data_IF_626462363643
#
_entry.id   IF_626462363643
#
_cell.length_a   1.000
_cell.length_b   1.000
_cell.length_c   1.000
_cell.angle_alpha   90.00
_cell.angle_beta   90.00
_cell.angle_gamma   90.00
#
_symmetry.space_group_name_H-M   'P 1'
#
loop_
_entity.id
_entity.type
_entity.pdbx_description
1 polymer ?
#
# COMPACT_ATOMS: atom_id res chain seq x y z
N UNK A 1 -29.38 -78.47 -37.25
CA UNK A 1 -29.31 -77.68 -37.57
C UNK A 1 -28.89 -76.56 -36.50
N UNK A 2 -28.11 -76.00 -36.32
CA UNK A 2 -27.14 -74.80 -36.66
C UNK A 2 -28.18 -73.61 -37.22
N UNK A 3 -28.05 -72.34 -36.69
CA UNK A 3 -27.00 -71.50 -35.97
C UNK A 3 -27.48 -70.33 -35.66
N UNK A 4 -25.85 -69.64 -34.50
CA UNK A 4 -25.89 -68.47 -34.85
C UNK A 4 -25.78 -67.78 -33.49
N UNK A 5 -24.10 -67.93 -33.29
CA UNK A 5 -23.35 -66.63 -33.56
C UNK A 5 -23.32 -65.55 -32.51
N UNK A 6 -22.84 -64.82 -31.82
CA UNK A 6 -21.25 -64.94 -31.47
C UNK A 6 -20.95 -63.84 -29.93
N UNK A 7 -20.32 -64.57 -28.79
CA UNK A 7 -19.62 -63.80 -28.21
C UNK A 7 -18.52 -62.99 -28.56
N UNK A 8 -17.82 -61.90 -28.37
CA UNK A 8 -16.44 -61.29 -28.36
C UNK A 8 -16.58 -60.37 -27.49
N UNK A 9 -16.14 -61.05 -26.14
CA UNK A 9 -15.16 -60.17 -25.03
C UNK A 9 -13.96 -59.89 -25.65
N UNK A 10 -13.10 -59.04 -25.65
CA UNK A 10 -12.20 -58.24 -26.25
C UNK A 10 -11.38 -58.05 -24.76
N UNK A 11 -10.65 -58.97 -24.50
CA UNK A 11 -9.44 -58.42 -23.32
C UNK A 11 -8.13 -58.04 -23.62
N UNK A 12 -7.89 -56.73 -23.86
CA UNK A 12 -6.27 -56.50 -23.91
C UNK A 12 -5.77 -56.06 -22.90
N UNK A 13 -4.84 -55.99 -22.39
CA UNK A 13 -4.36 -55.76 -21.33
C UNK A 13 -3.18 -54.79 -21.81
N UNK A 14 -3.22 -53.52 -20.62
CA UNK A 14 -2.08 -52.51 -20.40
C UNK A 14 -2.00 -52.27 -19.10
N UNK A 15 -1.25 -53.11 -18.41
CA UNK A 15 -0.96 -52.38 -17.20
C UNK A 15 0.06 -50.61 -17.43
N UNK A 16 -0.45 -49.79 -16.77
CA UNK A 16 0.76 -48.75 -16.36
C UNK A 16 0.38 -47.85 -15.52
N UNK A 17 0.41 -47.81 -13.86
CA UNK A 17 1.09 -47.45 -12.94
C UNK A 17 1.13 -45.94 -13.15
N UNK A 18 0.86 -44.77 -12.68
CA UNK A 18 0.90 -43.19 -13.02
C UNK A 18 0.11 -43.12 -11.72
N UNK A 19 0.60 -42.48 -10.40
CA UNK A 19 0.19 -41.81 -9.31
C UNK A 19 -0.15 -40.04 -9.95
N UNK A 20 -1.84 -40.11 -9.54
CA UNK A 20 -2.08 -38.97 -9.32
C UNK A 20 -1.15 -37.96 -8.13
N UNK A 21 -0.12 -37.84 -8.47
CA UNK A 21 0.28 -36.68 -7.30
C UNK A 21 -0.58 -35.60 -6.92
N UNK A 22 -0.92 -35.80 -5.41
CA UNK A 22 -1.75 -34.20 -5.15
C UNK A 22 -0.22 -33.34 -5.07
N UNK A 23 -0.62 -32.10 -5.96
CA UNK A 23 0.29 -31.27 -6.14
C UNK A 23 -0.41 -30.24 -4.83
N UNK A 24 0.11 -30.26 -3.96
CA UNK A 24 0.54 -29.61 -2.47
C UNK A 24 1.04 -28.15 -3.45
N UNK A 25 0.45 -27.30 -3.38
CA UNK A 25 0.49 -25.90 -3.83
C UNK A 25 1.45 -25.14 -2.37
N UNK A 26 2.60 -25.47 -1.99
CA UNK A 26 2.76 -25.30 -0.41
C UNK A 26 2.77 -23.62 -1.06
N UNK A 27 1.52 -22.72 0.09
CA UNK A 27 1.87 -21.69 0.41
C UNK A 27 3.37 -21.11 0.55
N UNK A 28 3.77 -20.69 -0.48
CA UNK A 28 4.74 -19.64 -0.12
C UNK A 28 4.74 -18.60 0.38
N UNK A 29 4.82 -18.08 1.41
CA UNK A 29 4.77 -16.82 1.98
C UNK A 29 5.21 -15.66 1.35
N UNK A 30 4.71 -14.53 0.36
CA UNK A 30 5.56 -13.92 -0.35
C UNK A 30 6.28 -13.24 0.63
N UNK A 31 7.73 -13.24 0.39
CA UNK A 31 8.36 -12.24 0.61
C UNK A 31 7.95 -11.10 0.70
N UNK A 32 8.26 -10.06 1.85
CA UNK A 32 8.34 -8.99 1.27
C UNK A 32 9.39 -8.24 -0.05
N UNK A 33 8.65 -7.86 -0.34
CA UNK A 33 8.76 -7.75 -1.86
C UNK A 33 8.70 -5.75 -1.94
N UNK A 34 10.10 -4.95 -1.36
CA UNK A 34 9.92 -3.83 -1.91
C UNK A 34 9.17 -3.46 -3.12
N UNK A 35 7.93 -2.11 -2.76
CA UNK A 35 7.24 -1.72 -3.56
C UNK A 35 8.32 -0.86 -4.95
N UNK A 36 7.61 -0.84 -6.44
CA UNK A 36 8.70 -0.31 -6.79
C UNK A 36 8.50 1.26 -7.16
N UNK A 37 9.76 1.89 -7.09
CA UNK A 37 10.07 2.75 -7.30
C UNK A 37 8.86 3.54 -8.03
N UNK A 38 8.44 5.17 -8.48
CA UNK A 38 7.39 5.58 -9.38
C UNK A 38 8.05 5.36 -10.61
N UNK A 39 9.08 5.54 -10.83
CA UNK A 39 10.05 5.22 -12.36
C UNK A 39 9.82 3.78 -12.94
N UNK A 40 9.13 2.68 -12.12
CA UNK A 40 9.64 1.64 -12.81
C UNK A 40 8.73 0.18 -12.87
N UNK A 41 7.14 1.14 -12.99
CA UNK A 41 6.17 0.31 -13.23
C UNK A 41 5.86 0.29 -15.14
N UNK A 42 5.66 -1.27 -15.50
CA UNK A 42 5.80 -1.68 -16.62
C UNK A 42 4.72 -1.55 -16.82
N UNK A 43 4.21 -1.27 -18.22
CA UNK A 43 3.13 -0.62 -18.88
C UNK A 43 2.27 -2.17 -19.10
N UNK A 44 0.75 -2.11 -19.12
CA UNK A 44 -0.03 -2.98 -18.32
C UNK A 44 0.16 -4.96 -19.02
N UNK A 45 0.12 -5.79 -18.07
CA UNK A 45 -0.35 -7.16 -18.48
C UNK A 45 -1.57 -7.21 -17.47
N UNK A 46 -2.82 -7.02 -17.95
CA UNK A 46 -4.01 -7.39 -17.29
C UNK A 46 -4.59 -8.55 -16.41
N UNK A 47 -3.57 -8.49 -14.96
CA UNK A 47 -4.06 -9.07 -13.94
C UNK A 47 -5.52 -8.74 -13.89
N UNK A 48 -6.80 -9.56 -13.86
CA UNK A 48 -7.76 -8.95 -13.41
C UNK A 48 -8.14 -8.71 -12.42
N UNK A 49 -8.51 -6.75 -11.89
CA UNK A 49 -9.24 -6.90 -10.38
C UNK A 49 -10.40 -7.14 -10.21
N UNK A 50 -11.17 -8.12 -11.01
CA UNK A 50 -12.23 -9.12 -10.50
C UNK A 50 -12.09 -9.74 -9.24
N UNK A 51 -10.90 -10.00 -9.27
CA UNK A 51 -11.10 -11.07 -8.21
C UNK A 51 -11.07 -10.33 -6.85
N UNK A 52 -10.05 -9.32 -6.85
CA UNK A 52 -10.20 -8.20 -5.59
C UNK A 52 -11.23 -7.11 -5.44
N UNK A 53 -11.65 -7.53 -6.44
CA UNK A 53 -12.86 -6.52 -6.10
C UNK A 53 -14.04 -7.45 -5.76
N UNK A 54 -14.04 -8.50 -5.84
CA UNK A 54 -15.61 -9.20 -5.94
C UNK A 54 -15.14 -10.26 -4.26
N UNK A 55 -13.78 -10.18 -3.88
CA UNK A 55 -13.30 -10.37 -2.36
C UNK A 55 -13.49 -9.04 -1.19
N UNK A 56 -13.86 -7.66 -1.87
CA UNK A 56 -14.22 -6.46 -1.48
C UNK A 56 -15.92 -6.45 -0.99
N UNK A 57 -16.98 -6.95 -2.24
CA UNK A 57 -18.05 -7.58 -1.98
C UNK A 57 -18.42 -8.26 -0.79
N UNK A 58 -17.50 -9.29 -0.95
CA UNK A 58 -17.53 -10.85 -0.51
C UNK A 58 -17.35 -10.14 1.24
N UNK A 59 -16.96 -9.12 2.13
CA UNK A 59 -16.69 -8.41 3.18
C UNK A 59 -15.31 -9.20 3.54
N UNK A 60 -14.15 -9.67 2.84
CA UNK A 60 -12.55 -10.41 2.91
C UNK A 60 -11.88 -9.26 2.61
N UNK A 61 -12.18 -7.91 3.28
CA UNK A 61 -11.16 -6.74 2.45
C UNK A 61 -9.60 -7.09 2.96
N UNK A 62 -9.07 -7.77 3.98
CA UNK A 62 -8.04 -8.05 3.83
C UNK A 62 -7.13 -9.14 3.13
N UNK A 63 -8.19 -10.09 2.39
CA UNK A 63 -7.85 -10.69 1.06
C UNK A 63 -7.44 -9.87 -0.10
N UNK A 64 -8.68 -9.11 -0.17
CA UNK A 64 -8.52 -8.22 -1.00
C UNK A 64 -7.26 -7.56 -1.35
N UNK A 65 -6.63 -7.04 -0.19
CA UNK A 65 -5.55 -6.10 0.05
C UNK A 65 -4.19 -6.71 -0.88
N UNK A 66 -4.72 -7.82 -0.08
CA UNK A 66 -3.30 -8.98 -0.51
C UNK A 66 -3.48 -8.93 -2.57
N UNK A 67 -4.21 -9.26 -2.41
CA UNK A 67 -4.55 -9.25 -4.44
C UNK A 67 -4.05 -8.11 -5.00
N UNK A 68 -5.01 -6.64 -4.56
CA UNK A 68 -4.51 -5.76 -4.90
C UNK A 68 -2.57 -5.64 -4.77
N UNK A 69 -2.34 -6.07 -4.00
CA UNK A 69 -0.99 -5.61 -3.79
C UNK A 69 0.35 -6.51 -4.43
N UNK A 70 0.15 -7.91 -4.75
CA UNK A 70 0.16 -8.58 -5.81
C UNK A 70 0.30 -8.02 -7.43
N UNK A 71 -1.31 -7.20 -7.93
CA UNK A 71 -1.21 -7.11 -9.05
C UNK A 71 -0.35 -5.96 -8.99
N UNK A 72 -0.47 -4.24 -7.84
CA UNK A 72 0.05 -3.64 -8.17
C UNK A 72 1.74 -3.73 -8.26
N UNK A 73 2.19 -4.92 -7.53
CA UNK A 73 3.60 -5.09 -7.27
C UNK A 73 4.25 -5.62 -9.33
N UNK A 74 3.06 -5.77 -9.93
CA UNK A 74 2.97 -6.91 -11.39
C UNK A 74 2.70 -4.96 -12.06
N UNK A 75 2.45 -3.74 -11.56
CA UNK A 75 2.46 -2.88 -12.70
C UNK A 75 1.04 -2.70 -12.99
N UNK A 76 0.14 -3.52 -11.98
CA UNK A 76 -0.85 -2.50 -12.35
C UNK A 76 -1.72 -1.54 -11.52
N UNK A 77 -1.48 -0.07 -11.83
CA UNK A 77 -1.89 1.04 -11.19
C UNK A 77 -3.06 1.04 -10.79
N UNK A 78 -3.90 0.55 -11.23
CA UNK A 78 -5.30 0.37 -10.93
C UNK A 78 -5.38 -0.44 -9.23
N UNK A 79 -5.03 -1.47 -9.45
CA UNK A 79 -5.03 -2.44 -8.12
C UNK A 79 -4.08 -1.39 -7.06
N UNK A 80 -2.77 -0.53 -7.51
CA UNK A 80 -1.64 0.17 -6.89
C UNK A 80 -3.14 1.50 -5.99
N UNK A 81 -4.05 1.70 -7.16
CA UNK A 81 -5.04 2.86 -6.36
C UNK A 81 -6.14 2.55 -5.38
N UNK A 82 -6.35 1.07 -5.77
CA UNK A 82 -7.47 0.30 -4.91
C UNK A 82 -6.85 -0.23 -3.53
N UNK A 83 -5.38 -0.78 -3.50
CA UNK A 83 -4.91 -0.90 -2.28
C UNK A 83 -4.34 0.52 -1.54
N UNK A 84 -4.16 1.74 -2.40
CA UNK A 84 -3.83 2.82 -1.48
C UNK A 84 -5.13 3.44 -0.90
N UNK A 85 -6.37 2.97 -1.49
CA UNK A 85 -7.26 3.85 -1.26
C UNK A 85 -8.15 2.73 0.18
N UNK A 86 -7.66 1.54 0.44
CA UNK A 86 -7.90 0.85 1.32
C UNK A 86 -6.77 0.93 2.63
N UNK A 87 -5.28 1.38 2.18
CA UNK A 87 -4.52 1.67 3.43
C UNK A 87 -4.79 3.51 3.96
N UNK A 88 -5.27 4.28 3.52
CA UNK A 88 -5.92 5.04 3.36
C UNK A 88 -6.71 5.60 4.26
N UNK A 89 -8.00 4.41 4.12
CA UNK A 89 -9.09 4.85 4.84
C UNK A 89 -9.50 3.46 5.61
N UNK A 90 -8.83 2.64 5.58
CA UNK A 90 -9.33 1.18 6.39
C UNK A 90 -10.33 0.87 5.69
N UNK A 91 -10.17 -0.15 6.27
CA UNK A 91 -12.15 -1.19 5.56
C UNK A 91 -12.47 -1.62 7.21
N UNK A 92 -13.83 -1.56 7.71
CA UNK A 92 -13.84 -2.29 8.84
C UNK A 92 -14.68 -3.43 8.03
N UNK A 93 -14.87 -4.53 8.55
CA UNK A 93 -15.45 -5.92 8.33
C UNK A 93 -16.86 -6.22 9.36
N UNK A 94 -18.25 -6.16 8.47
CA UNK A 94 -19.26 -6.06 9.56
C UNK A 94 -19.42 -7.87 9.53
N UNK A 95 -18.70 -8.60 9.00
CA UNK A 95 -19.41 -9.81 9.04
C UNK A 95 -18.30 -10.93 9.37
N UNK A 96 -16.84 -10.34 9.09
CA UNK A 96 -15.55 -11.35 9.26
C UNK A 96 -14.74 -10.75 10.40
N UNK A 97 -13.96 -10.89 10.70
CA UNK A 97 -12.44 -10.60 11.72
C UNK A 97 -11.90 -10.22 10.50
N UNK A 98 -11.74 -9.96 9.20
CA UNK A 98 -10.81 -9.74 7.97
C UNK A 98 -11.16 -8.65 7.54
N UNK A 99 -10.86 -7.25 8.50
CA UNK A 99 -10.78 -5.43 7.78
C UNK A 99 -9.65 -5.32 7.74
N UNK A 100 -9.59 -4.13 7.39
CA UNK A 100 -8.16 -3.58 7.12
C UNK A 100 -7.87 -2.35 8.10
N UNK A 101 -6.63 -2.63 8.72
CA UNK A 101 -6.44 -1.25 9.59
C UNK A 101 -5.60 -0.28 8.40
N UNK A 102 -5.89 0.50 8.44
CA UNK A 102 -5.53 1.87 7.72
C UNK A 102 -4.33 2.01 7.99
N UNK A 103 -3.04 2.12 7.26
CA UNK A 103 -1.75 2.50 7.30
C UNK A 103 -1.62 4.06 6.32
N UNK A 104 -1.90 4.96 6.67
CA UNK A 104 -2.44 6.23 5.67
C UNK A 104 -1.17 6.65 5.31
N UNK A 105 0.10 6.27 5.40
CA UNK A 105 1.38 6.08 4.80
C UNK A 105 1.89 6.12 3.82
N UNK A 106 1.41 4.51 3.95
CA UNK A 106 1.46 3.63 2.51
C UNK A 106 0.25 3.69 1.72
N UNK A 107 -0.87 4.16 2.30
CA UNK A 107 -1.57 4.40 1.43
C UNK A 107 -1.73 5.67 0.69
N UNK A 108 -0.85 6.72 0.80
CA UNK A 108 -0.70 7.93 0.31
C UNK A 108 0.38 7.78 -0.77
N UNK A 109 1.51 6.67 -0.77
CA UNK A 109 2.13 6.36 -1.20
C UNK A 109 1.84 5.31 -2.44
N UNK A 110 0.95 4.25 -2.40
CA UNK A 110 0.64 3.69 -3.50
C UNK A 110 -0.19 4.76 -4.44
N UNK A 111 -1.01 5.41 -3.44
CA UNK A 111 -1.82 6.58 -4.27
C UNK A 111 -1.38 7.39 -5.15
N UNK A 112 -0.58 7.92 -4.85
CA UNK A 112 0.72 8.55 -5.57
C UNK A 112 1.22 8.13 -6.61
N UNK A 113 1.60 7.09 -6.62
CA UNK A 113 2.32 5.96 -7.46
C UNK A 113 1.07 5.75 -8.79
N UNK A 114 -0.20 5.54 -8.26
CA UNK A 114 -1.16 5.08 -9.08
C UNK A 114 -1.99 6.32 -9.91
N UNK A 115 -2.03 8.02 -8.90
CA UNK A 115 -2.29 9.10 -9.54
C UNK A 115 -0.94 9.48 -10.52
N UNK A 116 0.33 9.42 -10.34
CA UNK A 116 1.37 9.11 -10.99
C UNK A 116 0.99 8.47 -12.35
N UNK A 117 0.29 7.73 -12.46
CA UNK A 117 0.13 6.72 -13.69
C UNK A 117 -1.31 7.09 -14.51
N UNK A 118 -2.25 8.03 -13.85
CA UNK A 118 -3.14 8.85 -14.49
C UNK A 118 -4.23 7.53 -14.14
N UNK A 119 -4.37 7.51 -12.76
CA UNK A 119 -5.55 6.90 -12.23
C UNK A 119 -6.15 7.98 -11.43
N UNK A 120 -7.49 8.15 -12.30
CA UNK A 120 -8.35 9.18 -11.62
C UNK A 120 -8.57 8.69 -10.50
N UNK A 121 -9.42 7.68 -10.09
CA UNK A 121 -9.57 7.45 -8.56
C UNK A 121 -9.02 7.89 -7.61
N UNK A 122 -7.29 7.29 -7.70
CA UNK A 122 -6.16 7.52 -7.33
C UNK A 122 -5.54 9.28 -7.12
N UNK A 123 -5.99 9.82 -8.02
CA UNK A 123 -5.67 11.75 -8.10
C UNK A 123 -7.18 12.41 -6.72
N UNK A 124 -8.15 11.17 -6.90
CA UNK A 124 -9.20 11.98 -6.08
C UNK A 124 -8.68 11.46 -4.67
N UNK A 125 -8.62 10.20 -4.23
CA UNK A 125 -7.94 9.72 -2.91
C UNK A 125 -6.57 10.93 -2.30
N UNK A 126 -5.91 10.81 -3.40
CA UNK A 126 -4.75 12.02 -3.23
C UNK A 126 -5.01 13.19 -3.02
N UNK A 127 -6.49 13.58 -3.64
CA UNK A 127 -6.94 14.64 -3.04
C UNK A 127 -7.48 14.94 -1.97
N UNK A 128 -8.35 13.91 -1.30
CA UNK A 128 -9.16 13.58 0.01
C UNK A 128 -8.07 13.67 0.72
N UNK A 129 -6.87 12.80 0.63
CA UNK A 129 -5.97 12.95 2.16
C UNK A 129 -5.39 14.17 2.40
N UNK A 130 -4.71 14.88 1.31
CA UNK A 130 -4.47 16.27 1.47
C UNK A 130 -5.42 17.29 2.02
N UNK A 131 -6.47 17.09 2.04
CA UNK A 131 -7.90 17.84 2.57
C UNK A 131 -8.11 17.51 3.87
N UNK A 132 -8.50 16.29 4.18
CA UNK A 132 -8.16 15.82 5.34
C UNK A 132 -6.95 15.45 6.59
N UNK A 133 -5.66 15.37 5.80
CA UNK A 133 -4.67 15.25 6.26
C UNK A 133 -4.52 14.11 6.96
N UNK A 134 -4.67 12.94 5.78
CA UNK A 134 -4.43 11.84 5.94
C UNK A 134 -3.48 11.32 5.88
N UNK A 135 -2.39 11.14 6.20
CA UNK A 135 -1.05 10.18 5.91
C UNK A 135 0.11 11.73 5.09
N UNK A 136 -0.65 13.13 5.62
CA UNK A 136 0.46 14.02 4.52
C UNK A 136 -0.43 15.56 5.52
N UNK A 137 0.49 16.49 5.76
CA UNK A 137 -0.13 17.20 6.05
C UNK A 137 -1.14 17.86 5.56
N UNK A 138 -2.28 18.75 5.93
CA UNK A 138 -3.46 19.28 5.17
C UNK A 138 -2.80 20.48 4.20
N UNK A 139 -3.15 20.49 3.08
CA UNK A 139 -3.13 21.22 2.07
C UNK A 139 -4.01 21.27 1.39
N UNK A 140 -5.16 22.63 1.31
CA UNK A 140 -6.28 22.56 0.21
C UNK A 140 -6.08 22.86 -1.27
N UNK A 141 -4.81 23.27 -1.62
CA UNK A 141 -4.21 23.95 -2.87
C UNK A 141 -3.68 22.70 -3.09
N UNK A 142 -3.20 21.60 -2.92
CA UNK A 142 -2.82 20.40 -3.26
C UNK A 142 -4.06 19.59 -3.72
N UNK A 143 -5.31 19.36 -2.47
CA UNK A 143 -6.10 18.51 -2.65
C UNK A 143 -7.11 19.41 -3.97
N UNK A 144 -7.42 20.47 -4.23
CA UNK A 144 -8.02 20.95 -5.16
C UNK A 144 -7.19 20.62 -6.83
N UNK A 145 -5.91 20.59 -6.93
CA UNK A 145 -4.87 20.17 -7.81
C UNK A 145 -5.00 19.24 -8.27
N UNK A 146 -5.05 17.84 -7.19
CA UNK A 146 -4.90 16.45 -7.47
C UNK A 146 -6.54 16.47 -7.82
N UNK A 147 -7.72 16.99 -7.33
CA UNK A 147 -8.70 16.98 -7.63
C UNK A 147 -9.24 17.02 -9.15
N UNK A 148 -8.74 17.89 -9.98
CA UNK A 148 -8.64 18.97 -11.14
C UNK A 148 -8.37 17.91 -11.90
N UNK A 149 -7.29 17.51 -11.59
CA UNK A 149 -6.19 16.70 -11.93
C UNK A 149 -7.30 14.63 -12.76
N UNK A 150 -7.51 14.26 -11.91
CA UNK A 150 -8.53 13.59 -11.55
C UNK A 150 -10.00 13.38 -12.76
N UNK A 151 -10.56 15.00 -12.96
CA UNK A 151 -11.75 15.32 -13.63
C UNK A 151 -11.07 15.71 -14.99
N UNK A 152 -9.87 15.70 -15.54
CA UNK A 152 -9.30 15.80 -16.55
C UNK A 152 -9.17 14.37 -17.12
N UNK A 153 -9.14 12.93 -16.18
CA UNK A 153 -8.77 12.07 -16.79
C UNK A 153 -10.38 10.92 -16.74
N UNK A 154 -11.08 11.74 -16.48
CA UNK A 154 -12.51 11.72 -16.49
C UNK A 154 -13.48 12.25 -16.36
N UNK A 155 -13.66 13.13 -17.55
CA UNK A 155 -14.73 14.84 -16.96
C UNK A 155 -15.95 14.24 -16.63
N UNK A 156 -16.90 12.92 -17.06
CA UNK A 156 -18.07 12.63 -16.77
C UNK A 156 -17.82 12.39 -15.02
N UNK A 157 -16.64 12.74 -14.80
CA UNK A 157 -17.02 12.41 -13.11
C UNK A 157 -17.40 13.33 -12.41
N UNK A 158 -18.70 13.66 -11.81
CA UNK A 158 -19.38 14.35 -11.30
C UNK A 158 -18.44 14.74 -9.93
N UNK A 159 -17.57 15.31 -9.73
CA UNK A 159 -16.35 15.82 -8.18
C UNK A 159 -17.29 16.89 -7.82
N UNK A 160 -18.38 16.52 -7.09
CA UNK A 160 -19.41 17.45 -6.25
C UNK A 160 -18.41 18.16 -5.30
N UNK A 161 -17.14 17.63 -4.87
CA UNK A 161 -16.38 17.80 -3.77
C UNK A 161 -15.22 18.72 -4.18
N UNK A 162 -15.16 18.79 -5.87
CA UNK A 162 -14.13 20.27 -6.22
C UNK A 162 -14.73 21.26 -5.99
N UNK A 163 -16.10 21.15 -5.94
CA UNK A 163 -16.39 22.48 -5.77
C UNK A 163 -17.03 23.29 -4.23
N UNK A 164 -17.06 22.14 -3.65
CA UNK A 164 -16.73 22.20 -2.19
C UNK A 164 -15.65 22.40 -1.62
N UNK A 165 -14.43 22.06 -2.09
CA UNK A 165 -13.44 22.58 -2.30
C UNK A 165 -12.75 24.05 -2.58
N UNK A 166 -13.45 23.85 -3.69
CA UNK A 166 -13.28 25.62 -4.33
C UNK A 166 -14.14 27.27 -3.19
N UNK A 167 -15.21 26.07 -2.76
CA UNK A 167 -15.62 27.60 -1.43
C UNK A 167 -14.46 27.53 -0.40
N UNK A 168 -13.67 26.54 -0.26
CA UNK A 168 -13.38 26.80 1.26
C UNK A 168 -11.41 27.30 0.90
N UNK A 169 -11.14 27.89 -0.71
CA UNK A 169 -10.17 28.22 -1.29
C UNK A 169 -10.75 29.67 -1.56
N UNK A 170 -9.00 30.66 -1.23
CA UNK A 170 -9.93 32.23 -1.74
C UNK A 170 -9.28 32.05 -3.10
N UNK A 171 -9.56 33.30 -4.25
CA UNK A 171 -9.40 33.36 -5.41
C UNK A 171 -8.23 33.18 -6.06
N UNK A 172 -6.60 33.52 -5.05
CA UNK A 172 -5.70 33.51 -5.44
C UNK A 172 -5.09 32.07 -5.19
N UNK A 173 -5.52 30.89 -4.41
CA UNK A 173 -5.49 29.72 -3.96
C UNK A 173 -5.81 28.90 -4.81
N UNK A 174 -6.90 29.37 -5.71
CA UNK A 174 -7.55 28.46 -6.69
C UNK A 174 -6.70 28.53 -7.57
N UNK A 175 -6.39 29.75 -8.33
CA UNK A 175 -5.57 30.13 -9.23
C UNK A 175 -4.00 29.45 -9.23
N UNK A 176 -3.64 29.38 -8.22
CA UNK A 176 -2.02 28.78 -7.71
C UNK A 176 -2.43 26.86 -8.03
N UNK A 177 -3.48 26.42 -7.29
CA UNK A 177 -4.01 25.01 -7.53
C UNK A 177 -4.12 24.39 -8.68
N UNK A 178 -5.06 25.37 -9.97
CA UNK A 178 -5.69 25.39 -10.91
C UNK A 178 -4.24 25.20 -11.88
N UNK A 179 -2.87 26.09 -11.69
CA UNK A 179 -1.45 26.13 -12.40
C UNK A 179 -0.96 24.55 -11.94
N UNK A 180 -0.73 24.14 -10.54
CA UNK A 180 -0.47 23.21 -10.13
C UNK A 180 -1.09 22.05 -11.00
N UNK A 181 -2.52 22.11 -11.09
CA UNK A 181 -3.34 20.71 -12.05
C UNK A 181 -2.83 20.83 -13.41
N UNK A 182 -2.52 21.73 -13.51
CA UNK A 182 -2.18 22.02 -15.79
C UNK A 182 -0.29 21.76 -15.24
N UNK A 183 0.81 21.89 -14.45
CA UNK A 183 1.52 21.42 -14.10
C UNK A 183 1.75 19.53 -14.07
N UNK A 184 0.61 19.16 -13.19
CA UNK A 184 0.77 17.59 -12.69
C UNK A 184 0.31 16.92 -14.37
N UNK A 185 -0.77 17.70 -15.07
CA UNK A 185 -1.40 17.16 -16.91
C UNK A 185 -0.04 16.82 -17.32
N UNK A 186 0.43 17.83 -17.37
CA UNK A 186 2.16 17.88 -18.16
C UNK A 186 2.64 16.48 -18.00
N UNK A 187 2.57 15.93 -16.99
CA UNK A 187 4.05 14.79 -16.25
C UNK A 187 4.72 15.34 -15.39
N UNK A 188 5.31 16.93 -15.31
CA UNK A 188 5.69 17.52 -13.67
C UNK A 188 5.30 17.24 -12.60
N UNK A 189 5.48 16.16 -11.81
CA UNK A 189 5.01 15.28 -10.56
C UNK A 189 5.70 15.59 -9.67
N UNK A 190 5.29 16.24 -8.70
CA UNK A 190 5.59 16.95 -7.21
C UNK A 190 6.53 15.38 -6.88
N UNK A 191 7.35 15.71 -5.96
CA UNK A 191 8.01 14.59 -4.88
C UNK A 191 7.02 14.10 -4.23
N UNK A 192 6.93 12.53 -4.38
CA UNK A 192 6.20 11.69 -3.48
C UNK A 192 6.38 12.18 -1.82
N UNK A 193 4.68 12.65 -1.13
CA UNK A 193 4.97 13.48 -0.08
C UNK A 193 5.52 12.73 1.22
N UNK A 194 5.86 10.88 1.23
CA UNK A 194 5.87 10.55 2.69
C UNK A 194 7.50 9.92 1.90
N UNK A 195 8.16 10.37 2.95
CA UNK A 195 9.55 9.90 2.50
C UNK A 195 9.86 8.79 3.52
N UNK A 196 10.35 7.56 2.53
CA UNK A 196 10.49 5.91 3.21
C UNK A 196 11.60 6.33 4.10
N UNK A 197 12.14 5.38 5.43
CA UNK A 197 12.99 5.25 5.64
C UNK A 197 13.43 3.63 5.04
N UNK A 198 14.99 3.81 5.44
CA UNK A 198 15.08 2.45 4.51
C UNK A 198 15.93 1.53 5.86
N UNK A 199 15.89 0.32 5.74
CA UNK A 199 16.89 -0.16 6.77
C UNK A 199 18.00 0.23 6.60
N UNK A 200 18.92 1.16 7.87
CA UNK A 200 20.25 1.64 7.59
C UNK A 200 20.06 3.19 7.63
N UNK A 201 18.80 3.61 7.28
CA UNK A 201 18.89 5.18 7.05
C UNK A 201 19.57 5.85 8.46
N UNK A 202 20.92 6.41 7.42
CA UNK A 202 21.29 7.48 8.80
C UNK A 202 20.16 8.76 9.30
N UNK A 203 19.45 8.63 8.54
CA UNK A 203 18.12 9.60 9.53
C UNK A 203 17.95 8.82 10.79
N UNK A 204 17.76 7.72 11.03
CA UNK A 204 17.57 6.61 12.57
C UNK A 204 18.41 6.19 12.92
N UNK A 205 18.95 6.66 14.11
CA UNK A 205 20.27 5.87 14.41
C UNK A 205 20.25 5.47 15.67
N UNK A 206 20.19 4.34 16.46
CA UNK A 206 20.89 3.65 17.78
C UNK A 206 21.91 4.52 18.50
N UNK A 207 21.73 5.43 19.48
CA UNK A 207 22.87 5.33 20.48
C UNK A 207 23.19 4.54 21.17
N UNK A 208 22.16 4.01 21.39
CA UNK A 208 22.57 3.01 22.51
C UNK A 208 21.62 2.14 23.11
N UNK A 209 21.92 1.04 24.01
CA UNK A 209 20.66 0.24 24.62
C UNK A 209 21.16 0.20 26.11
N UNK A 210 20.31 0.18 26.97
CA UNK A 210 20.46 0.00 28.22
C UNK A 210 19.05 -1.40 28.35
N UNK A 211 20.35 -2.30 28.99
CA UNK A 211 19.05 -3.93 29.50
C UNK A 211 19.50 -4.10 30.95
N UNK A 212 20.33 -3.24 32.02
CA UNK A 212 20.39 -3.58 33.40
C UNK A 212 19.25 -3.35 34.09
N UNK A 213 18.31 -2.39 33.79
CA UNK A 213 16.76 -1.57 34.29
C UNK A 213 15.51 -2.97 34.51
N UNK A 214 14.78 -2.26 35.28
CA UNK A 214 13.47 -2.46 34.95
C UNK A 214 12.82 -3.55 34.18
N UNK A 215 13.18 -2.38 32.94
CA UNK A 215 12.51 -2.57 31.42
C UNK A 215 13.56 -2.01 30.40
N UNK A 216 14.13 -2.73 29.38
CA UNK A 216 15.09 -2.19 28.53
C UNK A 216 14.49 -0.99 27.89
N UNK A 217 16.01 -0.23 27.55
CA UNK A 217 15.51 1.13 27.14
C UNK A 217 16.34 0.95 25.87
N UNK A 218 15.91 1.87 24.75
CA UNK A 218 16.77 2.02 23.79
C UNK A 218 16.71 3.52 23.57
N UNK A 219 17.82 4.55 22.84
CA UNK A 219 18.57 5.52 23.03
C UNK A 219 18.07 5.72 21.42
N UNK A 220 17.56 6.16 20.70
CA UNK A 220 16.98 6.50 19.30
C UNK A 220 17.46 8.20 18.92
N UNK A 221 18.28 8.08 17.95
CA UNK A 221 18.54 9.70 17.95
C UNK A 221 18.05 10.88 19.13
N UNK A 222 19.03 10.00 20.00
CA UNK A 222 19.56 11.01 21.31
C UNK A 222 17.72 11.11 22.18
N UNK A 223 16.86 10.49 21.98
CA UNK A 223 15.66 10.15 22.67
C UNK A 223 15.95 9.03 23.36
N UNK A 224 15.33 8.68 24.61
CA UNK A 224 14.91 7.22 25.27
C UNK A 224 13.30 6.88 25.06
N UNK A 225 13.15 5.67 24.27
CA UNK A 225 12.15 4.57 24.23
C UNK A 225 12.64 3.73 25.32
N UNK A 226 11.24 3.17 25.88
CA UNK A 226 11.21 2.02 26.52
C UNK A 226 10.33 1.29 25.53
N UNK A 227 10.30 -0.25 25.44
CA UNK A 227 10.11 -1.11 24.95
C UNK A 227 8.51 -1.30 25.04
N UNK A 228 7.73 -1.18 23.90
CA UNK A 228 6.33 -0.43 23.32
C UNK A 228 6.13 1.08 23.37
N UNK A 229 7.03 1.48 23.76
CA UNK A 229 6.79 3.28 24.16
C UNK A 229 6.88 3.65 22.60
N UNK A 230 5.70 4.25 22.09
CA UNK A 230 5.75 5.23 21.02
C UNK A 230 5.59 7.00 21.07
N UNK A 231 6.55 7.61 20.17
CA UNK A 231 7.09 8.74 20.41
C UNK A 231 7.44 9.46 18.96
N UNK A 232 7.67 10.62 19.19
CA UNK A 232 8.06 11.52 17.96
C UNK A 232 9.71 11.48 18.39
N UNK A 233 10.14 11.11 16.94
CA UNK A 233 11.61 11.63 16.76
C UNK A 233 11.70 12.55 15.77
N UNK A 234 12.51 13.14 16.27
CA UNK A 234 13.27 14.27 15.44
C UNK A 234 13.89 13.77 14.57
N UNK A 235 14.50 14.20 13.12
CA UNK A 235 14.84 13.81 11.72
C UNK A 235 15.66 15.60 11.57
N UNK A 236 16.71 15.05 10.34
CA UNK A 236 17.20 16.27 9.95
C UNK A 236 16.17 16.97 9.09
N UNK A 237 15.68 16.24 8.35
CA UNK A 237 14.35 16.53 7.34
C UNK A 237 13.16 16.49 7.51
N UNK A 238 12.66 16.43 9.13
CA UNK A 238 11.36 16.43 9.76
C UNK A 238 11.13 15.96 11.15
N UNK A 239 10.26 15.34 11.25
CA UNK A 239 9.72 14.52 12.49
C UNK A 239 8.88 13.38 12.11
N UNK A 240 9.29 12.12 12.86
CA UNK A 240 8.41 10.89 12.41
C UNK A 240 7.56 10.36 14.07
N UNK A 241 7.31 9.66 14.03
CA UNK A 241 6.57 8.65 14.78
C UNK A 241 6.86 7.00 14.77
N UNK A 242 7.67 7.22 15.60
CA UNK A 242 8.17 6.01 16.12
C UNK A 242 7.48 4.74 16.80
N UNK A 243 7.14 3.57 17.23
CA UNK A 243 6.81 2.55 18.10
C UNK A 243 8.39 1.93 17.92
N UNK A 244 8.68 1.64 19.40
CA UNK A 244 9.82 0.61 19.52
C UNK A 244 9.41 -0.70 19.99
N UNK A 245 9.15 -1.52 18.90
CA UNK A 245 8.71 -2.70 18.82
C UNK A 245 9.33 -3.78 20.05
N UNK A 246 10.77 -4.04 19.57
CA UNK A 246 11.89 -4.83 19.68
C UNK A 246 13.16 -3.89 20.57
N UNK A 247 13.35 -4.76 21.67
CA UNK A 247 15.27 -3.88 22.32
C UNK A 247 15.63 -5.38 22.61
N UNK A 248 16.91 -5.73 21.93
CA UNK A 248 17.70 -6.17 21.49
C UNK A 248 19.14 -5.99 22.11
N UNK A 249 20.16 -6.35 22.83
CA UNK A 249 21.58 -5.73 23.32
C UNK A 249 21.98 -5.23 22.40
N UNK A 250 22.29 -5.22 20.88
CA UNK A 250 22.83 -4.35 20.08
C UNK A 250 22.41 -3.59 19.05
N UNK A 251 20.89 -4.48 18.85
CA UNK A 251 19.64 -3.84 18.09
C UNK A 251 18.44 -3.20 18.34
N UNK A 252 17.69 -2.49 17.62
CA UNK A 252 15.98 -2.32 18.10
C UNK A 252 15.49 -1.92 17.11
N UNK A 253 14.10 -2.83 17.13
CA UNK A 253 13.08 -3.01 15.52
C UNK A 253 12.22 -1.79 16.07
N UNK A 254 12.22 -0.89 15.14
CA UNK A 254 11.29 0.36 15.55
C UNK A 254 10.29 -0.03 14.19
N UNK A 255 8.91 0.06 14.24
CA UNK A 255 8.04 0.27 13.92
C UNK A 255 7.57 2.00 13.47
N UNK A 256 7.95 2.33 12.34
CA UNK A 256 7.56 3.46 12.02
C UNK A 256 6.29 3.99 11.79
N UNK A 257 5.41 5.18 12.33
CA UNK A 257 4.10 4.79 11.60
C UNK A 257 3.90 5.53 10.23
N UNK A 258 3.46 4.70 9.44
CA UNK A 258 3.12 4.97 8.13
C UNK A 258 4.08 3.86 7.38
N UNK A 259 4.96 2.97 8.51
CA UNK A 259 5.55 2.01 7.19
C UNK A 259 5.29 0.66 8.31
N UNK A 260 4.76 -0.49 6.52
CA UNK A 260 4.04 -1.86 7.08
C UNK A 260 5.39 -2.47 7.83
N UNK A 261 6.40 -2.25 7.12
CA UNK A 261 8.03 -2.86 7.84
C UNK A 261 8.69 -2.12 9.12
N UNK A 262 9.05 -3.06 9.80
CA UNK A 262 9.42 -2.61 11.01
C UNK A 262 11.02 -2.12 10.69
N UNK A 263 11.65 -1.65 11.33
CA UNK A 263 12.95 -1.28 10.83
C UNK A 263 14.18 -1.56 11.84
N UNK A 264 15.43 -2.23 11.58
CA UNK A 264 16.44 -3.08 12.09
C UNK A 264 17.72 -1.92 12.53
N UNK A 265 17.73 -1.15 13.90
CA UNK A 265 18.29 -0.36 13.82
C UNK A 265 19.48 -0.74 14.79
N UNK A 266 20.78 -0.96 14.54
CA UNK A 266 21.89 -1.89 14.65
C UNK A 266 22.62 -0.71 15.78
N UNK A 267 23.64 -1.07 16.54
CA UNK A 267 24.48 0.06 16.99
C UNK A 267 25.70 -0.03 16.48
N UNK A 268 25.84 1.06 16.00
CA UNK A 268 27.37 2.05 15.05
C UNK A 268 28.52 1.81 16.22
#
# INVERSE_FOLDING_TARGET
>A
MRDSITAKITLGSFLALIAITASLVAGEKPASGKPPSPASMPLPGAESLQDGDALMLADRASDALREYENAALHGNAEAGGRLGNLLLFGCKSFKTTQGVTANPAEGVRWTFVAATNRVASACENLGKAYELGIGVKTNLVEAYAWMRLARSFKPDLKLTHLDQLAVRLDSAQVRQAQELAETYRRGNWPTCPVKRLVNGDSRLTLNGVTMGGRTPLAVINRQTFALGESGMVRLRDGSLRILCAEIGGNSVTVEVEGEAEAHLLLMQ
#
